data_IF_535960822603
#
_entry.id   IF_535960822603
#
_cell.length_a   1.000
_cell.length_b   1.000
_cell.length_c   1.000
_cell.angle_alpha   90.00
_cell.angle_beta   90.00
_cell.angle_gamma   90.00
#
_symmetry.space_group_name_H-M   'P 1'
#
loop_
_entity.id
_entity.type
_entity.pdbx_description
1 polymer ?
#
# COMPACT_ATOMS: atom_id res chain seq x y z
N UNK A 1 20.36 6.57 -4.28
CA UNK A 1 19.44 7.61 -3.79
C UNK A 1 18.41 8.27 -5.06
N UNK A 2 17.06 7.51 -4.98
CA UNK A 2 16.15 7.61 -6.18
C UNK A 2 16.31 9.77 -6.34
N UNK A 3 15.90 10.37 -7.48
CA UNK A 3 16.04 11.43 -7.40
C UNK A 3 14.96 12.30 -6.40
N UNK A 4 14.75 13.44 -5.98
CA UNK A 4 13.85 13.76 -5.37
C UNK A 4 12.97 14.44 -5.96
N UNK A 5 12.70 14.77 -7.27
CA UNK A 5 11.64 14.45 -8.33
C UNK A 5 10.52 13.44 -8.24
N UNK A 6 11.30 12.15 -8.09
CA UNK A 6 11.05 11.31 -8.35
C UNK A 6 10.33 10.79 -6.79
N UNK A 7 10.76 11.03 -5.54
CA UNK A 7 10.38 11.00 -4.17
C UNK A 7 8.88 11.96 -3.96
N UNK A 8 8.83 12.70 -4.78
CA UNK A 8 7.65 13.90 -4.91
C UNK A 8 6.35 13.11 -5.45
N UNK A 9 7.09 12.60 -6.25
CA UNK A 9 5.70 11.74 -7.31
C UNK A 9 5.74 10.62 -7.13
N UNK A 10 6.26 9.60 -5.73
CA UNK A 10 5.96 8.90 -4.97
C UNK A 10 4.96 9.25 -3.95
N UNK A 11 4.97 10.61 -3.39
CA UNK A 11 3.92 11.41 -2.03
C UNK A 11 2.85 11.42 -2.96
N UNK A 12 2.80 11.58 -3.41
CA UNK A 12 1.85 12.35 -4.48
C UNK A 12 0.59 11.55 -4.74
N UNK A 13 1.48 10.01 -5.52
CA UNK A 13 0.79 8.66 -5.92
C UNK A 13 0.06 7.98 -4.44
N UNK A 14 1.42 8.17 -3.26
CA UNK A 14 0.25 7.56 -2.26
C UNK A 14 -0.85 8.28 -1.88
N UNK A 15 -1.01 9.97 -1.98
CA UNK A 15 -2.02 10.60 -1.90
C UNK A 15 -2.86 10.53 -2.51
N UNK A 16 -2.95 10.26 -3.80
CA UNK A 16 -4.05 9.85 -4.55
C UNK A 16 -4.49 8.43 -4.53
N UNK A 17 -3.95 7.36 -4.03
CA UNK A 17 -3.94 6.12 -3.71
C UNK A 17 -4.82 6.71 -2.73
N UNK A 18 -4.74 7.14 -1.53
CA UNK A 18 -5.33 6.94 -0.25
C UNK A 18 -6.61 7.73 -0.25
N UNK A 19 -6.58 8.95 -0.98
CA UNK A 19 -8.00 9.40 -1.55
C UNK A 19 -9.07 8.47 -2.16
N UNK A 20 -8.48 7.79 -3.30
CA UNK A 20 -9.16 7.02 -3.51
C UNK A 20 -9.81 5.67 -2.69
N UNK A 21 -8.54 4.77 -1.93
CA UNK A 21 -9.32 3.94 -0.87
C UNK A 21 -10.44 4.94 -0.33
N UNK A 22 -10.05 6.19 0.20
CA UNK A 22 -10.96 6.71 1.29
C UNK A 22 -12.59 6.80 0.13
N UNK A 23 -12.75 7.21 -0.92
CA UNK A 23 -13.75 7.25 -1.57
C UNK A 23 -14.84 5.96 -1.76
N UNK A 24 -13.86 5.19 -1.75
CA UNK A 24 -14.78 3.72 -1.99
C UNK A 24 -14.61 3.08 -0.85
N UNK A 25 -14.09 2.88 0.14
CA UNK A 25 -14.32 1.97 1.24
C UNK A 25 -14.71 2.64 2.25
N UNK A 26 -14.28 4.33 2.42
CA UNK A 26 -14.34 5.02 3.68
C UNK A 26 -13.43 5.61 4.63
N UNK A 27 -13.26 6.69 5.39
CA UNK A 27 -12.48 6.90 5.79
C UNK A 27 -11.53 6.26 6.74
N UNK A 28 -12.16 5.12 7.08
CA UNK A 28 -11.88 4.45 8.25
C UNK A 28 -11.99 2.57 8.02
N UNK A 29 -11.33 1.81 8.82
CA UNK A 29 -11.44 1.07 8.73
C UNK A 29 -12.59 0.38 9.60
N UNK A 30 -13.34 -0.90 9.66
CA UNK A 30 -14.72 -1.19 10.99
C UNK A 30 -13.68 -1.80 12.05
N UNK A 31 -12.64 -2.51 11.74
CA UNK A 31 -11.86 -3.16 13.04
C UNK A 31 -10.19 -2.87 12.48
N UNK A 32 -9.64 -3.44 13.72
CA UNK A 32 -8.36 -3.46 13.38
C UNK A 32 -7.75 -4.91 13.16
N UNK A 33 -8.95 -5.68 12.77
CA UNK A 33 -8.84 -7.07 11.88
C UNK A 33 -8.86 -7.21 10.75
N UNK A 34 -9.66 -6.02 9.74
CA UNK A 34 -10.31 -5.40 8.57
C UNK A 34 -8.99 -4.81 8.33
N UNK A 35 -8.38 -3.63 9.14
CA UNK A 35 -7.43 -2.87 8.58
C UNK A 35 -5.98 -3.61 8.47
N UNK A 36 -5.70 -4.74 9.15
CA UNK A 36 -4.58 -6.30 9.33
C UNK A 36 -5.18 -6.70 7.64
N UNK A 37 -6.01 -7.32 7.35
CA UNK A 37 -6.02 -8.27 6.40
C UNK A 37 -5.63 -7.26 5.04
N UNK A 38 -6.43 -5.96 4.98
CA UNK A 38 -6.38 -5.36 3.84
C UNK A 38 -4.62 -5.01 3.83
N UNK A 39 -3.73 -4.52 4.36
CA UNK A 39 -2.17 -4.42 5.10
C UNK A 39 -2.07 -5.51 4.29
N UNK A 40 -1.91 -6.79 4.96
CA UNK A 40 -1.66 -7.85 4.95
C UNK A 40 -1.45 -8.59 3.14
N UNK A 41 -2.78 -8.26 2.48
CA UNK A 41 -3.22 -8.29 1.40
C UNK A 41 -2.30 -7.47 0.18
N UNK A 42 -2.08 -6.23 0.45
CA UNK A 42 -1.30 -5.13 -0.40
C UNK A 42 -0.04 -5.93 0.03
N UNK A 43 0.46 -5.93 0.98
CA UNK A 43 1.92 -6.58 1.26
C UNK A 43 2.29 -8.20 0.31
N UNK A 44 1.43 -8.75 0.44
CA UNK A 44 1.34 -10.14 -0.76
C UNK A 44 1.35 -10.19 -1.71
N UNK A 45 0.85 -9.09 -2.31
CA UNK A 45 0.76 -8.72 -3.49
C UNK A 45 2.35 -7.85 -4.36
N UNK A 46 2.79 -6.83 -3.25
CA UNK A 46 3.89 -6.62 -3.49
C UNK A 46 5.25 -7.41 -3.21
N UNK A 47 4.99 -8.80 -2.57
CA UNK A 47 5.54 -9.74 -2.43
C UNK A 47 5.74 -10.47 -3.65
N UNK A 48 4.55 -10.88 -3.76
CA UNK A 48 4.25 -11.58 -5.24
C UNK A 48 4.98 -11.09 -6.32
N UNK A 49 5.00 -9.73 -6.70
CA UNK A 49 5.49 -8.87 -7.77
C UNK A 49 7.15 -8.56 -7.79
N UNK A 50 7.42 -9.00 -6.40
CA UNK A 50 9.09 -9.25 -6.71
C UNK A 50 9.48 -10.65 -7.14
N UNK A 51 9.25 -11.51 -6.00
CA UNK A 51 8.98 -12.79 -6.97
C UNK A 51 8.90 -13.24 -8.29
N UNK A 52 7.68 -12.19 -8.81
CA UNK A 52 7.82 -12.18 -10.21
C UNK A 52 9.31 -11.81 -10.78
N UNK A 53 9.30 -10.52 -10.78
CA UNK A 53 10.74 -9.84 -10.99
C UNK A 53 12.18 -10.31 -10.95
N UNK A 54 11.95 -11.45 -9.76
CA UNK A 54 13.48 -12.06 -9.40
C UNK A 54 13.52 -13.42 -10.69
N UNK A 55 11.99 -14.37 -10.91
CA UNK A 55 11.62 -14.83 -11.64
C UNK A 55 12.41 -14.48 -12.83
N UNK A 56 11.93 -13.69 -13.88
CA UNK A 56 12.58 -12.78 -14.67
C UNK A 56 13.92 -12.56 -15.12
N UNK A 57 14.43 -12.20 -13.85
CA UNK A 57 15.65 -11.95 -13.80
C UNK A 57 16.83 -12.56 -14.06
N UNK A 58 16.49 -14.07 -13.54
CA UNK A 58 16.90 -15.23 -13.48
C UNK A 58 17.01 -16.30 -14.99
N UNK A 59 15.62 -15.72 -15.56
CA UNK A 59 15.46 -16.24 -16.97
C UNK A 59 16.55 -15.29 -18.11
N UNK A 60 16.24 -14.17 -17.50
CA UNK A 60 17.14 -12.85 -18.87
C UNK A 60 18.75 -13.41 -18.14
N UNK A 61 19.00 -13.63 -17.02
CA UNK A 61 20.39 -13.85 -16.75
C UNK A 61 21.23 -15.46 -17.29
N UNK A 62 20.07 -16.26 -17.34
CA UNK A 62 20.47 -17.58 -18.47
C UNK A 62 20.40 -17.38 -19.52
N UNK A 63 19.73 -16.46 -20.52
CA UNK A 63 19.98 -15.92 -21.85
C UNK A 63 21.05 -15.45 -22.08
N UNK A 64 21.89 -14.12 -21.57
CA UNK A 64 22.36 -13.82 -21.26
C UNK A 64 24.01 -14.79 -21.52
N UNK A 65 24.32 -15.57 -20.70
CA UNK A 65 25.18 -16.78 -20.43
C UNK A 65 25.31 -17.81 -21.72
N UNK A 66 24.06 -17.43 -22.63
CA UNK A 66 23.51 -18.56 -24.18
C UNK A 66 24.31 -17.34 -25.02
N UNK A 67 24.75 -15.86 -24.77
CA UNK A 67 24.78 -14.94 -25.76
C UNK A 67 23.22 -14.78 -26.53
N UNK A 68 22.00 -15.05 -25.78
CA UNK A 68 20.66 -14.30 -26.41
C UNK A 68 20.54 -13.13 -25.89
N UNK A 69 19.85 -12.45 -26.07
CA UNK A 69 19.38 -10.59 -25.34
C UNK A 69 17.94 -11.50 -25.69
N UNK A 70 17.48 -11.22 -24.29
CA UNK A 70 15.45 -11.78 -24.47
C UNK A 70 15.17 -10.13 -23.79
N UNK A 71 14.82 -9.64 -25.49
CA UNK A 71 13.76 -8.18 -24.87
C UNK A 71 12.50 -8.83 -24.27
N UNK A 72 12.12 -9.87 -24.25
CA UNK A 72 10.97 -10.35 -23.47
C UNK A 72 10.81 -10.03 -22.39
N UNK A 73 12.12 -10.95 -21.37
CA UNK A 73 12.37 -11.13 -19.82
C UNK A 73 12.69 -9.70 -19.51
N UNK A 74 13.53 -9.02 -20.13
CA UNK A 74 13.70 -7.48 -19.80
C UNK A 74 11.56 -6.24 -19.81
N UNK A 75 10.85 -6.93 -20.82
CA UNK A 75 9.61 -6.14 -20.75
C UNK A 75 9.24 -6.84 -19.39
N UNK A 76 9.16 -8.07 -19.18
CA UNK A 76 8.61 -8.59 -18.01
C UNK A 76 9.34 -7.80 -16.26
N UNK A 77 10.01 -7.82 -16.44
CA UNK A 77 11.34 -7.24 -15.39
C UNK A 77 10.80 -5.83 -15.05
N UNK A 78 10.42 -4.54 -15.88
CA UNK A 78 10.12 -3.72 -16.20
C UNK A 78 8.61 -3.80 -15.10
N UNK A 79 7.78 -4.43 -15.79
CA UNK A 79 6.78 -4.18 -16.00
C UNK A 79 6.30 -5.05 -14.23
N UNK A 80 6.84 -5.96 -13.74
CA UNK A 80 6.68 -6.64 -12.15
C UNK A 80 7.69 -5.27 -11.26
N UNK A 81 8.69 -5.12 -11.76
CA UNK A 81 9.06 -3.29 -10.90
C UNK A 81 8.23 -2.24 -10.89
N UNK A 82 7.33 -2.14 -11.62
CA UNK A 82 6.27 -1.19 -11.69
C UNK A 82 5.15 -1.87 -10.76
N UNK A 83 4.89 -2.83 -11.26
CA UNK A 83 3.97 -3.25 -10.53
C UNK A 83 4.41 -3.29 -8.76
N UNK A 84 5.60 -3.61 -8.26
CA UNK A 84 6.19 -3.74 -6.86
C UNK A 84 6.01 -2.29 -6.56
N UNK A 85 6.17 -0.89 -7.43
CA UNK A 85 6.03 0.29 -6.78
C UNK A 85 4.50 0.63 -6.81
N UNK A 86 3.79 0.29 -7.28
CA UNK A 86 2.42 0.69 -7.02
C UNK A 86 1.49 -0.25 -6.19
N UNK A 87 2.58 -1.43 -6.00
CA UNK A 87 1.60 -2.04 -4.79
C UNK A 87 2.42 -1.75 -3.27
N UNK A 88 3.33 -1.41 -3.45
CA UNK A 88 4.17 -0.62 -2.40
C UNK A 88 3.74 0.49 -1.94
N UNK A 89 3.21 1.69 -3.06
CA UNK A 89 2.56 3.13 -2.73
C UNK A 89 0.65 2.45 -2.44
N UNK A 90 0.53 1.74 -2.26
CA UNK A 90 -0.75 0.96 -2.13
C UNK A 90 -0.74 0.81 -0.39
N UNK A 91 0.81 0.09 0.09
CA UNK A 91 1.05 -0.56 1.57
C UNK A 91 0.81 0.48 2.10
N UNK A 92 1.79 2.15 1.59
CA UNK A 92 2.49 3.43 2.36
C UNK A 92 0.34 3.70 2.63
N UNK A 93 -0.77 4.00 1.51
CA UNK A 93 -1.62 4.50 2.03
C UNK A 93 -2.57 3.85 2.76
N UNK A 94 -2.40 2.42 2.75
CA UNK A 94 -3.38 1.53 3.82
C UNK A 94 -2.88 1.68 5.09
N UNK A 95 -1.55 2.09 5.26
CA UNK A 95 -0.79 2.43 6.63
C UNK A 95 -1.62 4.00 6.90
N UNK A 96 -1.27 4.97 6.00
CA UNK A 96 -2.03 6.22 6.71
C UNK A 96 -3.18 6.07 7.17
N UNK A 97 -4.33 5.18 6.39
CA UNK A 97 -5.67 5.11 6.35
C UNK A 97 -5.99 4.57 8.44
N UNK A 98 -5.23 3.34 8.85
CA UNK A 98 -4.84 2.85 9.34
C UNK A 98 -4.63 3.09 10.82
N UNK A 99 -3.40 3.81 10.66
CA UNK A 99 -3.09 5.11 11.47
C UNK A 99 -4.35 6.07 11.62
N UNK A 100 -4.60 7.04 10.98
CA UNK A 100 -5.70 8.03 10.94
C UNK A 100 -7.17 6.83 11.73
N UNK A 101 -7.15 5.55 11.43
CA UNK A 101 -8.77 5.02 12.09
C UNK A 101 -8.21 4.66 13.70
N UNK A 102 -7.11 4.32 14.15
CA UNK A 102 -6.56 4.22 14.95
C UNK A 102 -6.52 5.36 16.15
N UNK A 103 -6.24 6.94 15.52
CA UNK A 103 -6.08 7.85 16.08
C UNK A 103 -7.53 8.57 16.52
N UNK A 104 -8.57 8.14 15.68
CA UNK A 104 -10.06 8.33 15.58
C UNK A 104 -10.74 7.96 16.87
N UNK A 105 -10.50 6.23 17.02
CA UNK A 105 -10.70 5.51 18.23
C UNK A 105 -10.23 5.99 19.61
N UNK A 106 -9.05 6.30 19.53
CA UNK A 106 -8.82 7.12 20.73
C UNK A 106 -9.06 8.23 21.45
N UNK A 107 -9.52 9.28 20.18
CA UNK A 107 -9.77 10.55 20.62
C UNK A 107 -11.25 10.29 21.26
N UNK A 108 -11.95 9.14 20.75
CA UNK A 108 -13.75 8.56 21.12
C UNK A 108 -13.37 8.32 22.32
N UNK A 109 -12.47 7.36 23.05
CA UNK A 109 -12.33 7.19 24.13
C UNK A 109 -11.98 8.14 24.97
N UNK A 110 -11.15 9.12 24.72
CA UNK A 110 -10.87 10.24 25.52
C UNK A 110 -12.10 11.31 25.67
N UNK A 111 -13.27 11.27 24.68
CA UNK A 111 -14.38 12.20 24.81
C UNK A 111 -15.24 12.22 26.14
N UNK A 112 -15.44 12.96 26.99
CA UNK A 112 -16.26 13.06 27.91
C UNK A 112 -18.01 12.89 27.35
N UNK A 113 -18.31 11.36 28.19
CA UNK A 113 -19.52 10.83 28.10
C UNK A 113 -20.27 11.73 29.08
N UNK A 114 -21.26 12.90 28.04
CA UNK A 114 -21.95 13.20 28.97
C UNK A 114 -23.32 12.66 28.87
N UNK A 115 -23.31 11.91 29.80
CA UNK A 115 -24.79 11.40 30.70
C UNK A 115 -25.67 12.38 30.62
N UNK A 116 -26.47 12.44 29.82
CA UNK A 116 -28.19 13.16 30.26
C UNK A 116 -28.76 12.34 31.41
N UNK A 117 -28.22 12.82 32.71
CA UNK A 117 -29.03 12.20 33.87
C UNK A 117 -30.16 12.93 33.75
N UNK A 118 -30.80 12.30 33.12
CA UNK A 118 -32.67 12.84 33.39
C UNK A 118 -32.44 12.37 34.66
N UNK A 119 -32.86 13.22 35.47
CA UNK A 119 -33.39 13.12 36.49
C UNK A 119 -33.10 14.27 37.23
N UNK A 120 -34.66 14.80 38.09
CA UNK A 120 -34.66 16.27 39.01
C UNK A 120 -35.59 17.24 37.75
N UNK A 121 -36.85 17.18 37.36
CA UNK A 121 -38.01 17.05 38.81
C UNK A 121 -38.91 16.95 37.52
#
# INVERSE_FOLDING_TARGET
MIAEEATKSIEQAVCHELRNIVKKYGPTYASEHEGYAVLMEECQEAAESDKDMQEHLEKLWKSIRENQISKFELSQIYNYAKGLAEEAVQVAAVCERFIETIQLAKKKEQAPTYREDKTIL
#
